data_IF_978697036312
#
_entry.id   IF_978697036312
#
_cell.length_a   1.000
_cell.length_b   1.000
_cell.length_c   1.000
_cell.angle_alpha   90.00
_cell.angle_beta   90.00
_cell.angle_gamma   90.00
#
_symmetry.space_group_name_H-M   'P 1'
#
loop_
_entity.id
_entity.type
_entity.pdbx_description
1 polymer ?
#
# COMPACT_ATOMS: atom_id res chain seq x y z
N UNK A 1 -8.55 -14.49 -17.35
CA UNK A 1 -9.31 -16.16 -16.77
C UNK A 1 -8.28 -16.67 -16.07
N UNK A 2 -8.25 -16.48 -14.72
CA UNK A 2 -7.08 -17.35 -14.38
C UNK A 2 -6.80 -19.21 -13.98
N UNK A 3 -5.34 -19.20 -14.48
CA UNK A 3 -5.39 -20.21 -14.75
C UNK A 3 -4.33 -20.62 -13.43
N UNK A 4 -4.91 -22.14 -12.44
CA UNK A 4 -4.55 -22.37 -11.96
C UNK A 4 -3.79 -23.83 -11.93
N UNK A 5 -2.54 -24.09 -11.40
CA UNK A 5 -1.51 -25.17 -11.59
C UNK A 5 -1.21 -25.87 -10.66
N UNK A 6 -1.44 -27.20 -9.49
CA UNK A 6 -0.87 -27.94 -9.22
C UNK A 6 0.44 -28.40 -9.61
N UNK A 7 1.76 -28.02 -9.43
CA UNK A 7 2.63 -27.92 -9.35
C UNK A 7 3.82 -29.01 -9.02
N UNK A 8 4.69 -29.84 -9.32
CA UNK A 8 5.36 -30.85 -9.07
C UNK A 8 6.73 -31.00 -9.73
N UNK A 9 7.77 -30.34 -9.64
CA UNK A 9 8.95 -30.49 -10.13
C UNK A 9 8.96 -29.58 -11.75
N UNK A 10 8.96 -30.55 -12.63
CA UNK A 10 8.56 -30.23 -13.96
C UNK A 10 7.22 -30.16 -14.51
N UNK A 11 6.15 -30.96 -13.82
CA UNK A 11 5.22 -30.99 -14.17
C UNK A 11 3.92 -30.09 -13.50
N UNK A 12 3.25 -29.47 -14.33
CA UNK A 12 1.84 -28.61 -14.20
C UNK A 12 0.91 -29.49 -14.43
N UNK A 13 -0.30 -29.68 -13.09
CA UNK A 13 -1.67 -29.82 -13.98
C UNK A 13 -2.61 -28.81 -13.55
N UNK A 14 -3.31 -28.48 -14.87
CA UNK A 14 -4.65 -27.77 -14.47
C UNK A 14 -5.65 -28.02 -13.66
N UNK A 15 -5.70 -27.08 -12.46
CA UNK A 15 -6.68 -27.12 -11.46
C UNK A 15 -8.36 -26.26 -11.98
N UNK A 16 -9.32 -27.11 -12.05
CA UNK A 16 -10.58 -26.62 -12.95
C UNK A 16 -11.07 -25.64 -11.41
N UNK A 17 -11.50 -24.72 -11.72
CA UNK A 17 -12.44 -23.89 -10.90
C UNK A 17 -13.55 -24.50 -10.63
N UNK A 18 -13.88 -23.95 -9.94
CA UNK A 18 -15.90 -24.50 -9.08
C UNK A 18 -16.46 -23.12 -8.60
N UNK A 19 -17.44 -23.55 -8.41
CA UNK A 19 -18.49 -22.25 -7.94
C UNK A 19 -18.49 -21.90 -6.35
N UNK A 20 -18.98 -20.95 -5.72
CA UNK A 20 -19.33 -20.98 -4.64
C UNK A 20 -20.35 -21.23 -3.86
N UNK A 21 -21.88 -21.41 -4.85
CA UNK A 21 -22.81 -22.12 -5.11
C UNK A 21 -22.45 -23.54 -5.35
N UNK A 22 -21.50 -24.01 -6.11
CA UNK A 22 -21.46 -25.50 -6.57
C UNK A 22 -21.19 -26.28 -4.91
N UNK A 23 -20.35 -25.47 -4.22
CA UNK A 23 -19.38 -25.84 -2.91
C UNK A 23 -20.37 -25.22 -1.25
N UNK A 24 -21.59 -24.96 -1.99
CA UNK A 24 -22.48 -24.84 -0.97
C UNK A 24 -22.24 -23.36 -0.24
N UNK A 25 -21.28 -22.39 -0.62
CA UNK A 25 -21.09 -21.08 0.03
C UNK A 25 -21.95 -20.16 -0.42
N UNK A 26 -22.31 -19.59 0.56
CA UNK A 26 -23.51 -18.44 0.63
C UNK A 26 -22.59 -17.08 0.81
N UNK A 27 -23.58 -16.39 0.02
CA UNK A 27 -23.08 -15.36 0.14
C UNK A 27 -22.91 -14.22 0.97
N UNK A 28 -24.02 -13.99 2.13
CA UNK A 28 -24.37 -13.25 3.72
C UNK A 28 -22.82 -14.29 4.28
N UNK A 29 -23.24 -15.12 4.60
CA UNK A 29 -22.53 -16.41 5.71
C UNK A 29 -21.30 -16.63 5.14
N UNK A 30 -20.68 -16.63 3.92
CA UNK A 30 -19.32 -17.15 3.67
C UNK A 30 -18.32 -15.50 2.70
N UNK A 31 -18.90 -15.33 1.80
CA UNK A 31 -18.43 -14.09 0.68
C UNK A 31 -18.09 -13.08 1.93
N UNK A 32 -19.63 -12.65 1.76
CA UNK A 32 -19.35 -11.09 2.95
C UNK A 32 -18.51 -11.10 4.17
N UNK A 33 -18.00 -12.29 4.76
CA UNK A 33 -17.41 -12.72 6.18
C UNK A 33 -15.90 -12.51 5.98
N UNK A 34 -15.92 -13.53 4.31
CA UNK A 34 -14.21 -13.15 4.01
C UNK A 34 -13.91 -11.67 3.71
N UNK A 35 -14.84 -10.69 2.80
CA UNK A 35 -14.85 -9.75 1.90
C UNK A 35 -14.17 -8.55 3.80
N UNK A 36 -15.40 -9.00 5.18
CA UNK A 36 -15.11 -8.25 6.64
C UNK A 36 -13.50 -8.51 7.18
N UNK A 37 -13.69 -9.65 6.96
CA UNK A 37 -12.07 -10.25 7.68
C UNK A 37 -10.54 -9.87 6.76
N UNK A 38 -10.89 -9.90 5.41
CA UNK A 38 -10.12 -9.74 4.36
C UNK A 38 -10.32 -8.30 3.72
N UNK A 39 -10.18 -7.22 4.96
CA UNK A 39 -10.56 -6.22 3.68
C UNK A 39 -9.92 -5.68 2.73
N UNK A 40 -8.34 -6.18 2.55
CA UNK A 40 -7.50 -5.50 1.40
C UNK A 40 -8.09 -6.21 0.01
N UNK A 41 -9.29 -6.75 0.15
CA UNK A 41 -9.92 -7.09 -1.42
C UNK A 41 -10.32 -5.92 -2.06
N UNK A 42 -10.93 -5.00 -1.32
CA UNK A 42 -11.67 -3.86 -1.67
C UNK A 42 -10.62 -2.70 -1.80
N UNK A 43 -9.32 -3.06 -2.19
CA UNK A 43 -8.58 -1.64 -2.21
C UNK A 43 -7.68 -1.73 -0.76
N UNK A 44 -6.53 -0.58 -0.85
CA UNK A 44 -5.37 -0.83 -0.11
C UNK A 44 -6.41 0.18 1.49
N UNK A 45 -5.90 -0.09 2.41
CA UNK A 45 -6.20 0.76 3.56
C UNK A 45 -7.83 0.84 3.74
N UNK A 46 -8.39 -0.26 3.85
CA UNK A 46 -10.13 -0.16 4.03
C UNK A 46 -10.34 -0.46 5.29
N UNK A 47 -11.22 0.19 5.81
CA UNK A 47 -11.68 -0.30 7.34
C UNK A 47 -12.67 -0.29 6.88
N UNK A 48 -13.46 -1.47 7.82
CA UNK A 48 -14.93 -1.74 7.85
C UNK A 48 -15.67 -1.49 8.29
N UNK A 49 -16.62 -0.17 8.39
CA UNK A 49 -17.61 0.26 8.74
C UNK A 49 -18.66 -0.57 9.36
N UNK A 50 -19.12 -1.18 8.31
CA UNK A 50 -20.40 -1.59 8.94
C UNK A 50 -20.94 -3.02 8.15
N UNK A 51 -21.41 -3.96 8.08
CA UNK A 51 -22.31 -4.78 7.10
C UNK A 51 -23.98 -5.21 7.47
N UNK A 52 -24.47 -5.21 6.39
CA UNK A 52 -25.75 -5.52 6.34
C UNK A 52 -26.72 -4.36 6.63
N UNK A 53 -26.42 -2.89 6.33
CA UNK A 53 -27.21 -1.79 6.42
C UNK A 53 -27.94 -1.37 6.50
N UNK A 54 -29.18 -1.39 6.86
CA UNK A 54 -30.62 -1.12 6.63
C UNK A 54 -31.81 -0.44 7.46
N UNK A 55 -30.57 0.50 7.48
CA UNK A 55 -31.59 1.80 8.82
C UNK A 55 -31.59 2.63 7.67
N UNK A 56 -32.36 2.43 6.92
CA UNK A 56 -32.31 3.82 5.90
C UNK A 56 -34.20 4.44 6.70
N UNK A 57 -34.54 5.66 7.46
CA UNK A 57 -35.69 5.85 7.29
C UNK A 57 -35.92 6.99 6.39
N UNK A 58 -37.00 7.55 5.55
CA UNK A 58 -37.33 8.44 4.56
C UNK A 58 -37.37 9.72 5.93
N UNK A 59 -37.72 10.62 5.36
CA UNK A 59 -38.28 11.79 6.43
C UNK A 59 -39.46 11.74 7.08
N UNK A 60 -40.37 10.56 6.49
CA UNK A 60 -41.72 9.87 7.89
C UNK A 60 -41.43 9.12 8.60
N UNK A 61 -40.21 8.41 8.61
CA UNK A 61 -39.39 7.84 9.31
C UNK A 61 -39.56 5.76 9.13
N UNK A 62 -40.40 5.85 7.60
CA UNK A 62 -40.68 4.64 7.18
C UNK A 62 -39.65 4.10 6.39
N UNK A 63 -39.37 2.82 7.33
CA UNK A 63 -37.61 2.07 6.91
C UNK A 63 -37.82 1.52 5.38
N UNK A 64 -36.89 2.06 4.81
CA UNK A 64 -36.60 1.45 3.41
C UNK A 64 -35.98 0.13 3.60
N UNK A 65 -36.19 -1.05 2.72
CA UNK A 65 -36.33 -2.44 2.73
C UNK A 65 -34.75 -2.43 2.13
N UNK A 66 -34.39 -1.83 1.40
CA UNK A 66 -32.72 -1.72 0.92
C UNK A 66 -31.65 -2.09 2.17
N UNK A 67 -30.84 -3.20 1.78
CA UNK A 67 -29.95 -3.06 2.51
C UNK A 67 -28.48 -3.15 2.03
N UNK A 68 -27.54 -2.69 2.24
CA UNK A 68 -25.81 -2.28 2.37
C UNK A 68 -25.39 -3.74 1.76
N UNK A 69 -24.52 -4.21 1.74
CA UNK A 69 -23.74 -5.71 1.80
C UNK A 69 -22.78 -5.25 2.70
N UNK A 70 -21.82 -4.38 2.41
CA UNK A 70 -20.34 -3.39 3.64
C UNK A 70 -20.29 -2.31 2.81
N UNK A 71 -20.28 -1.28 3.58
CA UNK A 71 -19.66 -0.21 4.19
C UNK A 71 -18.15 0.13 4.76
N UNK A 72 -16.98 -0.05 4.01
CA UNK A 72 -15.86 0.80 4.42
C UNK A 72 -15.57 2.28 4.39
N UNK A 73 -14.69 2.47 4.90
CA UNK A 73 -13.55 3.77 4.64
C UNK A 73 -12.66 3.65 4.81
N UNK A 74 -11.72 4.48 3.15
CA UNK A 74 -10.23 3.97 3.20
C UNK A 74 -9.68 5.26 3.85
N UNK A 75 -8.10 5.24 3.72
CA UNK A 75 -7.40 5.95 4.30
C UNK A 75 -7.46 7.39 4.21
N UNK A 76 -8.34 7.65 3.32
CA UNK A 76 -8.14 8.98 2.22
C UNK A 76 -9.68 9.62 3.54
N UNK A 77 -10.56 8.92 3.86
CA UNK A 77 -12.03 9.38 4.14
C UNK A 77 -12.56 9.26 3.10
N UNK A 78 -12.75 8.61 2.49
CA UNK A 78 -13.61 8.44 1.37
C UNK A 78 -14.66 6.94 1.71
N UNK A 79 -15.90 6.70 1.52
CA UNK A 79 -16.38 5.37 1.88
C UNK A 79 -16.28 4.60 0.51
N UNK A 80 -16.11 3.08 1.05
CA UNK A 80 -16.39 2.41 -0.09
C UNK A 80 -17.52 1.51 0.75
N UNK A 81 -18.53 1.60 -1.01
CA UNK A 81 -19.88 1.03 -1.04
C UNK A 81 -19.20 -0.34 -1.40
N UNK A 82 -19.62 -1.76 -1.13
CA UNK A 82 -19.50 -2.83 -1.77
C UNK A 82 -20.81 -3.31 -1.55
N UNK A 83 -20.92 -3.92 -2.70
CA UNK A 83 -22.02 -4.91 -3.32
C UNK A 83 -21.44 -6.37 -3.59
N UNK A 84 -21.78 -6.97 -3.29
CA UNK A 84 -21.75 -8.68 -3.10
C UNK A 84 -22.35 -9.63 -3.99
N UNK A 85 -21.79 -10.61 -4.93
CA UNK A 85 -22.96 -11.47 -5.67
C UNK A 85 -22.19 -12.86 -5.94
N UNK A 86 -22.58 -13.87 -5.17
CA UNK A 86 -21.77 -15.03 -5.19
C UNK A 86 -21.82 -16.00 -6.20
N UNK A 87 -22.38 -15.15 -7.49
CA UNK A 87 -22.54 -15.98 -8.36
C UNK A 87 -22.04 -14.88 -9.75
N UNK A 88 -22.72 -15.05 -11.05
CA UNK A 88 -23.18 -13.94 -11.80
C UNK A 88 -23.69 -12.91 -11.65
N UNK A 89 -23.20 -11.92 -11.56
CA UNK A 89 -23.82 -10.62 -11.18
C UNK A 89 -25.10 -10.02 -12.10
N UNK A 90 -26.20 -9.51 -11.30
CA UNK A 90 -27.69 -9.28 -11.95
C UNK A 90 -27.50 -7.90 -12.68
N UNK A 91 -28.34 -8.11 -13.41
CA UNK A 91 -27.94 -6.87 -14.63
C UNK A 91 -27.91 -5.55 -14.11
N UNK A 92 -28.59 -5.14 -12.83
CA UNK A 92 -29.03 -4.13 -12.19
C UNK A 92 -27.85 -3.96 -11.02
N UNK A 93 -27.32 -4.54 -11.12
CA UNK A 93 -26.10 -4.82 -9.69
C UNK A 93 -25.57 -3.37 -9.45
N UNK A 94 -24.92 -2.39 -10.54
CA UNK A 94 -24.53 -1.41 -11.00
C UNK A 94 -25.90 -0.30 -9.89
N UNK A 95 -26.96 -0.30 -10.48
CA UNK A 95 -27.84 0.38 -10.46
C UNK A 95 -28.05 0.43 -8.33
N UNK A 96 -27.71 -0.94 -7.66
CA UNK A 96 -28.22 -1.31 -6.65
C UNK A 96 -26.58 -0.11 -5.91
N UNK A 97 -25.20 -0.76 -5.99
CA UNK A 97 -24.21 0.15 -5.76
C UNK A 97 -24.43 1.53 -5.83
N UNK A 98 -25.02 2.11 -6.75
CA UNK A 98 -25.16 3.43 -7.11
C UNK A 98 -25.66 4.04 -6.39
N UNK A 99 -27.52 3.52 -5.93
CA UNK A 99 -28.63 3.70 -4.95
C UNK A 99 -27.81 3.62 -4.00
N UNK A 100 -26.52 2.72 -3.12
CA UNK A 100 -26.19 2.71 -1.54
C UNK A 100 -25.40 3.83 -2.25
N UNK A 101 -24.06 4.17 -2.58
CA UNK A 101 -23.57 4.98 -2.17
C UNK A 101 -24.64 6.39 -2.67
N UNK A 102 -25.20 6.57 -3.08
CA UNK A 102 -25.90 7.65 -2.69
C UNK A 102 -26.76 7.98 -1.57
N UNK A 103 -26.88 7.13 -1.14
CA UNK A 103 -27.90 6.83 0.70
C UNK A 103 -26.56 7.16 1.59
N UNK A 104 -25.59 6.47 1.33
CA UNK A 104 -24.36 7.14 2.36
C UNK A 104 -23.51 8.14 2.20
N UNK A 105 -24.13 8.85 1.51
CA UNK A 105 -23.06 10.13 0.50
C UNK A 105 -23.85 11.37 1.84
N UNK A 106 -24.85 10.99 2.61
CA UNK A 106 -25.38 11.82 3.76
C UNK A 106 -24.75 11.17 5.16
N UNK A 107 -24.12 10.66 5.13
CA UNK A 107 -23.99 10.29 6.70
C UNK A 107 -22.65 11.62 6.69
N UNK A 108 -22.54 11.43 8.37
CA UNK A 108 -21.17 12.06 9.05
C UNK A 108 -20.28 11.46 9.85
N UNK A 109 -19.23 12.01 10.49
CA UNK A 109 -18.91 11.13 11.19
C UNK A 109 -19.41 10.35 12.54
N UNK A 110 -20.48 11.12 12.92
CA UNK A 110 -21.14 10.37 14.04
C UNK A 110 -22.11 9.43 13.31
N UNK A 111 -22.79 9.35 12.61
CA UNK A 111 -23.43 8.42 12.05
C UNK A 111 -22.72 7.65 11.66
N UNK A 112 -21.55 7.53 10.70
CA UNK A 112 -20.53 6.18 10.95
C UNK A 112 -20.04 5.52 11.89
N UNK A 113 -19.62 6.46 12.93
CA UNK A 113 -18.88 5.79 14.26
C UNK A 113 -20.45 5.26 15.34
N UNK A 114 -21.32 5.27 14.95
CA UNK A 114 -22.85 4.68 15.35
C UNK A 114 -22.89 2.94 14.83
N UNK A 115 -22.65 3.28 13.11
CA UNK A 115 -22.60 1.96 12.78
C UNK A 115 -21.89 1.41 13.16
N UNK A 116 -20.71 1.89 13.10
CA UNK A 116 -19.38 0.51 13.71
C UNK A 116 -19.38 0.66 14.80
N UNK A 117 -19.99 1.29 15.62
CA UNK A 117 -20.44 0.62 17.15
C UNK A 117 -21.12 -0.69 17.10
N UNK A 118 -22.19 -0.19 16.40
CA UNK A 118 -23.64 -1.17 16.13
C UNK A 118 -22.86 -2.53 15.81
N UNK A 119 -22.01 -2.57 14.94
CA UNK A 119 -21.42 -3.58 14.04
C UNK A 119 -20.63 -4.43 14.78
N UNK A 120 -19.70 -3.79 15.31
CA UNK A 120 -18.76 -4.30 16.54
C UNK A 120 -20.08 -5.28 17.63
N UNK A 121 -20.58 -4.61 18.10
CA UNK A 121 -21.43 -4.96 19.36
C UNK A 121 -21.87 -6.06 18.54
N UNK A 122 -22.57 -5.86 17.55
CA UNK A 122 -23.10 -7.37 17.04
C UNK A 122 -22.19 -8.33 16.60
N UNK A 123 -21.01 -8.05 16.42
CA UNK A 123 -19.53 -9.08 16.38
C UNK A 123 -19.17 -9.45 18.03
N UNK A 124 -19.25 -9.21 18.64
CA UNK A 124 -19.07 -9.44 20.37
C UNK A 124 -18.66 -8.57 21.00
N UNK A 125 -17.79 -7.18 20.18
CA UNK A 125 -17.33 -6.48 20.34
C UNK A 125 -17.84 -5.28 21.04
N UNK A 126 -18.01 -5.04 22.63
CA UNK A 126 -18.33 -3.90 23.15
C UNK A 126 -17.67 -2.64 23.08
N UNK A 127 -17.36 -1.08 22.04
CA UNK A 127 -17.01 -0.53 22.34
C UNK A 127 -17.67 0.85 22.40
N UNK A 128 -17.17 1.95 23.35
CA UNK A 128 -18.04 3.02 23.92
C UNK A 128 -17.32 3.88 22.36
N UNK A 129 -18.74 4.94 22.65
CA UNK A 129 -18.92 5.49 21.19
C UNK A 129 -17.78 6.31 20.57
N UNK A 130 -17.27 7.01 21.33
CA UNK A 130 -15.90 7.67 21.31
C UNK A 130 -14.62 6.75 21.20
N UNK A 131 -14.36 6.33 21.27
CA UNK A 131 -13.81 5.36 20.74
C UNK A 131 -14.06 4.16 19.12
N UNK A 132 -14.92 4.51 19.17
CA UNK A 132 -15.43 4.54 17.36
C UNK A 132 -15.53 5.31 16.73
N UNK A 133 -15.44 6.68 17.12
CA UNK A 133 -15.44 7.71 16.54
C UNK A 133 -13.43 7.82 16.45
N UNK A 134 -13.05 7.67 17.50
CA UNK A 134 -11.38 8.12 17.31
C UNK A 134 -10.27 7.16 16.66
N UNK A 135 -11.55 5.51 16.63
CA UNK A 135 -10.73 4.65 15.11
C UNK A 135 -11.14 5.06 14.18
N UNK A 136 -11.80 5.97 13.34
CA UNK A 136 -12.31 6.70 12.19
C UNK A 136 -11.32 7.74 11.92
N UNK A 137 -11.14 8.28 12.79
CA UNK A 137 -9.66 9.54 12.78
C UNK A 137 -8.83 8.71 12.65
N UNK A 138 -8.38 7.99 13.51
CA UNK A 138 -7.00 7.20 13.66
C UNK A 138 -6.77 6.64 12.28
N UNK A 139 -7.99 6.79 11.50
CA UNK A 139 -7.19 5.87 10.27
C UNK A 139 -7.59 6.55 9.35
N UNK A 140 -8.46 7.89 9.09
CA UNK A 140 -8.32 8.46 8.29
C UNK A 140 -6.21 9.53 7.84
N UNK A 141 -5.62 9.83 6.99
CA UNK A 141 -4.47 9.99 7.37
C UNK A 141 -4.73 11.68 6.64
N UNK A 142 -4.69 12.48 7.42
CA UNK A 142 -5.01 13.82 6.93
C UNK A 142 -6.06 14.23 7.59
N UNK A 143 -7.03 15.71 6.88
CA UNK A 143 -7.76 16.39 7.47
C UNK A 143 -9.04 15.30 7.18
N UNK A 144 -10.26 15.32 8.05
CA UNK A 144 -11.26 14.40 7.77
C UNK A 144 -12.13 15.64 7.00
N UNK A 145 -12.74 15.17 5.77
CA UNK A 145 -13.06 16.59 4.89
C UNK A 145 -14.33 15.32 4.53
N UNK A 146 -15.89 15.87 4.96
CA UNK A 146 -17.43 15.96 4.59
C UNK A 146 -17.55 15.77 3.25
N UNK A 147 -16.89 16.39 2.44
CA UNK A 147 -16.86 16.36 1.10
C UNK A 147 -16.66 15.25 -0.07
N UNK A 148 -15.12 14.31 1.22
CA UNK A 148 -15.01 12.97 0.43
C UNK A 148 -16.21 11.92 0.94
N UNK A 149 -16.93 12.20 2.03
CA UNK A 149 -18.24 11.12 2.03
C UNK A 149 -19.22 11.43 1.23
N UNK A 150 -19.35 12.49 0.49
CA UNK A 150 -20.53 12.81 -0.50
C UNK A 150 -19.82 11.99 -1.57
N UNK A 151 -18.66 11.88 -2.16
CA UNK A 151 -17.84 11.04 -3.32
C UNK A 151 -17.79 9.39 -2.88
N UNK A 152 -18.51 8.47 -2.24
CA UNK A 152 -17.91 7.38 -2.53
C UNK A 152 -17.44 6.53 -3.43
N UNK A 153 -16.57 5.76 -3.66
CA UNK A 153 -16.34 4.65 -4.45
C UNK A 153 -16.84 3.42 -4.39
N UNK A 154 -17.45 3.03 -5.17
CA UNK A 154 -17.98 1.42 -5.59
C UNK A 154 -17.10 0.33 -5.84
N UNK A 155 -17.36 -1.24 -5.50
CA UNK A 155 -16.71 -2.16 -5.58
C UNK A 155 -17.71 -3.16 -5.38
N UNK A 156 -17.81 -3.45 -6.65
CA UNK A 156 -18.69 -4.97 -6.95
C UNK A 156 -17.81 -6.29 -6.79
N UNK A 157 -18.17 -7.28 -6.45
CA UNK A 157 -17.89 -8.41 -6.16
C UNK A 157 -18.32 -9.52 -6.77
N UNK A 158 -18.39 -10.18 -7.71
CA UNK A 158 -19.11 -11.33 -8.15
C UNK A 158 -18.16 -12.48 -8.69
N UNK A 159 -18.98 -13.75 -9.20
CA UNK A 159 -18.22 -14.80 -9.93
C UNK A 159 -18.18 -14.85 -11.51
N UNK A 160 -19.11 -13.56 -11.55
CA UNK A 160 -18.62 -13.57 -13.31
C UNK A 160 -19.70 -11.80 -13.37
N UNK A 161 -18.83 -11.40 -14.32
CA UNK A 161 -19.81 -10.38 -14.91
C UNK A 161 -20.61 -9.91 -16.23
N UNK A 162 -21.70 -10.17 -16.56
CA UNK A 162 -22.60 -9.71 -18.05
C UNK A 162 -21.97 -8.78 -18.53
N UNK A 163 -22.01 -8.82 -19.95
CA UNK A 163 -20.86 -7.42 -20.97
C UNK A 163 -22.05 -6.41 -20.78
N UNK A 164 -23.38 -6.60 -20.38
CA UNK A 164 -24.21 -5.09 -20.21
C UNK A 164 -23.68 -4.38 -19.02
N UNK A 165 -23.03 -5.12 -17.76
CA UNK A 165 -22.91 -4.72 -16.70
C UNK A 165 -21.29 -4.14 -16.97
N UNK A 166 -20.43 -4.44 -17.53
CA UNK A 166 -19.00 -4.22 -17.43
C UNK A 166 -19.28 -2.57 -18.85
N UNK A 167 -20.07 -2.66 -19.18
CA UNK A 167 -20.06 -1.78 -20.30
C UNK A 167 -20.89 -0.78 -20.14
N UNK A 168 -21.95 -0.65 -18.96
CA UNK A 168 -22.40 0.41 -18.30
C UNK A 168 -21.53 0.88 -16.83
N UNK A 169 -20.80 -0.03 -16.45
CA UNK A 169 -19.45 0.70 -15.34
C UNK A 169 -18.38 1.18 -15.98
N UNK A 170 -17.76 0.71 -17.19
CA UNK A 170 -17.34 1.41 -18.20
C UNK A 170 -17.57 2.94 -18.23
N UNK A 171 -18.38 3.23 -18.80
CA UNK A 171 -19.25 4.16 -18.96
C UNK A 171 -19.54 5.58 -17.77
N UNK A 172 -20.25 4.78 -16.93
CA UNK A 172 -20.12 5.39 -15.16
C UNK A 172 -18.69 5.97 -14.85
N UNK A 173 -17.54 5.28 -14.93
CA UNK A 173 -16.64 5.58 -15.04
C UNK A 173 -15.79 6.77 -15.78
N UNK A 174 -16.40 6.67 -16.91
CA UNK A 174 -15.98 8.22 -17.70
C UNK A 174 -17.03 9.40 -17.90
N UNK A 175 -17.56 9.05 -16.97
CA UNK A 175 -18.24 9.83 -16.56
C UNK A 175 -17.82 10.64 -14.43
N UNK A 176 -16.31 9.91 -14.35
CA UNK A 176 -16.44 10.15 -12.99
C UNK A 176 -16.78 9.66 -12.06
N UNK A 177 -17.13 8.34 -12.44
CA UNK A 177 -17.79 7.64 -11.15
C UNK A 177 -16.70 6.33 -10.55
N UNK A 178 -16.52 6.18 -9.52
CA UNK A 178 -14.99 5.49 -8.92
C UNK A 178 -15.66 4.23 -8.81
N UNK A 179 -15.72 3.20 -9.75
CA UNK A 179 -16.64 1.63 -9.95
C UNK A 179 -15.05 0.72 -10.09
N UNK A 180 -15.27 -0.05 -8.86
CA UNK A 180 -14.09 -1.20 -9.11
C UNK A 180 -14.85 -2.79 -9.50
N UNK A 181 -14.43 -3.47 -10.40
CA UNK A 181 -15.29 -4.24 -10.56
C UNK A 181 -14.33 -5.87 -10.20
N UNK A 182 -14.25 -6.56 -9.32
CA UNK A 182 -13.52 -7.22 -8.46
C UNK A 182 -14.28 -8.97 -8.76
N UNK A 183 -13.22 -9.91 -9.57
CA UNK A 183 -13.92 -11.09 -9.70
C UNK A 183 -13.75 -11.97 -9.07
N UNK A 184 -14.49 -12.96 -8.16
CA UNK A 184 -14.10 -14.09 -7.14
C UNK A 184 -14.17 -15.18 -7.90
N UNK A 185 -13.06 -15.76 -8.00
CA UNK A 185 -12.65 -17.45 -8.43
C UNK A 185 -12.49 -18.19 -7.52
N UNK A 186 -12.96 -19.43 -7.27
CA UNK A 186 -12.90 -20.39 -6.56
C UNK A 186 -12.13 -22.05 -7.05
N UNK A 187 -11.43 -22.57 -6.63
CA UNK A 187 -10.71 -23.78 -6.85
C UNK A 187 -10.38 -24.71 -5.36
N UNK A 188 -10.44 -25.96 -6.07
CA UNK A 188 -10.77 -26.79 -5.14
C UNK A 188 -9.15 -28.07 -5.31
N UNK A 189 -8.49 -27.70 -3.91
CA UNK A 189 -6.71 -28.23 -4.29
C UNK A 189 -6.48 -29.11 -3.41
N UNK A 190 -6.38 -30.56 -3.77
CA UNK A 190 -5.94 -31.17 -2.83
C UNK A 190 -7.40 -31.17 -1.37
N UNK A 191 -8.01 -31.38 -1.31
CA UNK A 191 -9.45 -30.75 -0.56
C UNK A 191 -9.87 -29.76 -0.11
N UNK A 192 -8.83 -28.71 -0.25
CA UNK A 192 -8.77 -27.26 0.36
C UNK A 192 -9.59 -26.37 -1.12
N UNK A 193 -10.01 -25.73 -0.47
CA UNK A 193 -11.03 -24.54 -1.05
C UNK A 193 -10.17 -23.68 -1.32
N UNK A 194 -9.74 -22.91 -2.33
CA UNK A 194 -8.81 -21.58 -2.58
C UNK A 194 -9.40 -20.37 -3.45
N UNK A 195 -9.70 -19.82 -3.01
CA UNK A 195 -10.43 -18.31 -3.08
C UNK A 195 -9.51 -17.17 -3.76
N UNK A 196 -9.76 -17.01 -4.63
CA UNK A 196 -8.75 -15.73 -5.45
C UNK A 196 -9.57 -14.32 -5.87
N UNK A 197 -9.27 -13.16 -5.41
CA UNK A 197 -10.24 -11.95 -5.70
C UNK A 197 -9.43 -11.38 -6.85
N UNK A 198 -9.92 -10.91 -8.18
CA UNK A 198 -9.13 -10.34 -9.04
C UNK A 198 -9.91 -9.03 -9.73
N UNK A 199 -9.22 -7.64 -9.16
CA UNK A 199 -9.69 -6.42 -10.17
C UNK A 199 -9.77 -6.74 -11.22
N UNK A 200 -10.90 -6.73 -12.35
CA UNK A 200 -11.28 -6.75 -13.54
C UNK A 200 -11.29 -5.25 -13.78
N UNK A 201 -11.89 -4.62 -13.53
CA UNK A 201 -11.64 -3.06 -13.74
C UNK A 201 -11.57 -2.16 -12.61
N UNK A 202 -10.97 -0.66 -13.13
CA UNK A 202 -10.10 -0.52 -14.08
C UNK A 202 -8.79 -1.41 -14.12
N UNK A 203 -8.77 -1.92 -15.15
CA UNK A 203 -7.50 -3.42 -15.56
C UNK A 203 -6.23 -2.32 -14.75
N UNK A 204 -5.24 -3.46 -14.26
CA UNK A 204 -4.66 -2.39 -13.51
C UNK A 204 -3.52 -2.13 -14.48
N UNK A 205 -3.52 -2.22 -15.29
CA UNK A 205 -2.65 -1.90 -16.96
C UNK A 205 -2.88 -1.02 -17.16
N UNK A 206 -4.47 -0.33 -17.46
CA UNK A 206 -5.05 0.87 -18.15
C UNK A 206 -4.87 1.59 -16.83
N UNK A 207 -4.34 2.11 -15.93
CA UNK A 207 -4.34 3.04 -14.57
C UNK A 207 -2.64 3.85 -14.78
N UNK A 208 -1.95 2.63 -15.44
CA UNK A 208 -0.41 3.12 -16.05
C UNK A 208 -0.28 3.82 -17.02
N UNK A 209 -1.22 3.64 -18.06
CA UNK A 209 -0.81 3.45 -19.87
C UNK A 209 -1.84 4.91 -20.37
N UNK A 210 -2.72 5.20 -20.16
CA UNK A 210 -3.66 6.09 -20.26
C UNK A 210 -3.45 7.75 -20.49
N UNK A 211 -2.80 8.49 -21.31
CA UNK A 211 -3.27 9.51 -21.18
C UNK A 211 -4.66 10.08 -22.11
N UNK A 212 -5.74 10.03 -20.88
CA UNK A 212 -6.69 10.43 -21.45
C UNK A 212 -7.19 12.44 -22.02
N UNK A 213 -7.90 12.55 -22.92
CA UNK A 213 -7.93 13.79 -23.42
C UNK A 213 -8.23 14.90 -22.47
N UNK A 214 -7.99 15.92 -21.95
CA UNK A 214 -8.85 16.60 -20.89
C UNK A 214 -9.92 17.07 -20.89
N UNK A 215 -10.80 17.27 -20.31
CA UNK A 215 -12.13 17.99 -19.64
C UNK A 215 -12.03 18.59 -18.77
N UNK A 216 -11.76 19.98 -18.52
CA UNK A 216 -10.80 21.29 -18.06
C UNK A 216 -11.97 21.17 -16.68
N UNK A 217 -13.08 21.28 -16.24
CA UNK A 217 -13.81 21.93 -15.02
C UNK A 217 -14.26 19.97 -13.88
N UNK A 218 -14.14 19.36 -14.36
CA UNK A 218 -13.95 17.91 -13.57
C UNK A 218 -12.44 17.99 -12.35
N UNK A 219 -11.76 18.66 -13.02
CA UNK A 219 -10.12 18.13 -13.33
C UNK A 219 -9.50 19.11 -11.81
N UNK A 220 -10.02 19.95 -11.01
CA UNK A 220 -9.18 20.05 -9.96
C UNK A 220 -9.65 18.93 -8.69
N UNK A 221 -10.86 18.65 -8.32
CA UNK A 221 -11.73 17.79 -7.49
C UNK A 221 -11.16 16.52 -7.62
N UNK A 222 -10.94 16.05 -8.87
CA UNK A 222 -10.14 14.54 -9.15
C UNK A 222 -9.32 14.46 -9.53
N UNK A 223 -8.36 15.40 -9.54
CA UNK A 223 -7.06 15.35 -9.41
C UNK A 223 -6.24 15.35 -8.21
N UNK A 224 -7.05 16.42 -7.65
CA UNK A 224 -6.08 16.47 -5.81
C UNK A 224 -7.21 15.57 -5.56
N UNK A 225 -8.01 14.46 -5.56
CA UNK A 225 -8.53 13.30 -5.03
C UNK A 225 -7.48 12.25 -5.48
N UNK A 226 -7.65 11.85 -6.68
CA UNK A 226 -6.44 11.13 -7.16
C UNK A 226 -4.94 11.39 -6.86
N UNK A 227 -4.07 11.95 -6.62
CA UNK A 227 -3.39 12.79 -6.10
C UNK A 227 -3.16 12.66 -4.71
N UNK A 228 -4.19 12.53 -3.84
CA UNK A 228 -4.21 12.26 -2.77
C UNK A 228 -4.53 10.48 -2.49
N UNK A 229 -4.99 9.61 -2.93
CA UNK A 229 -5.36 9.00 -2.86
C UNK A 229 -3.71 7.95 -3.37
N UNK A 230 -3.02 8.71 -4.53
CA UNK A 230 -1.93 8.14 -5.10
C UNK A 230 -0.24 8.59 -3.43
N UNK A 231 -0.81 9.35 -3.27
CA UNK A 231 0.37 10.12 -1.97
C UNK A 231 -0.04 9.33 -0.43
N UNK A 232 -1.13 8.76 -0.09
CA UNK A 232 -1.47 8.53 0.89
C UNK A 232 -1.14 7.21 1.56
N UNK A 233 -1.52 6.19 0.90
CA UNK A 233 -0.84 4.78 0.77
C UNK A 233 0.28 4.32 1.21
N UNK A 234 1.17 5.89 2.13
CA UNK A 234 2.40 5.64 2.35
C UNK A 234 2.95 4.30 3.55
N UNK A 235 2.16 3.76 3.89
CA UNK A 235 2.65 2.44 4.41
C UNK A 235 2.09 1.14 3.75
N UNK A 236 1.25 1.63 2.90
CA UNK A 236 1.57 -0.28 1.89
C UNK A 236 2.59 0.13 0.75
N UNK A 237 2.65 1.55 0.26
CA UNK A 237 3.33 1.58 -1.03
C UNK A 237 5.14 1.46 -0.30
N UNK A 238 5.39 1.81 1.34
CA UNK A 238 6.62 1.70 1.98
C UNK A 238 7.04 0.00 1.96
N UNK A 239 5.83 -0.38 2.38
CA UNK A 239 5.72 -2.35 2.68
C UNK A 239 5.65 -2.93 1.44
N UNK A 240 5.30 -2.76 0.24
CA UNK A 240 5.15 -2.91 -1.08
C UNK A 240 6.82 -2.50 -1.61
N UNK A 241 6.76 -1.55 -1.86
CA UNK A 241 8.36 -1.17 -2.18
C UNK A 241 9.60 -1.97 -0.94
N UNK A 242 9.40 -2.38 -0.38
CA UNK A 242 10.76 -3.08 1.11
C UNK A 242 11.32 -1.93 1.03
N UNK A 243 10.90 -0.36 1.23
CA UNK A 243 12.02 0.24 1.47
C UNK A 243 12.97 0.37 2.87
N UNK A 244 12.05 0.17 3.82
CA UNK A 244 12.25 0.27 5.65
C UNK A 244 12.53 -1.18 6.11
N UNK A 245 13.72 -1.72 6.53
CA UNK A 245 13.64 -2.76 6.92
C UNK A 245 12.78 -3.09 8.38
N UNK A 246 12.67 -4.26 8.51
CA UNK A 246 11.67 -4.23 10.22
C UNK A 246 12.94 -3.81 10.61
N UNK A 247 12.45 -3.34 11.87
CA UNK A 247 13.42 -2.81 13.02
C UNK A 247 13.67 -1.24 13.15
N UNK A 248 13.53 -0.70 11.62
CA UNK A 248 14.05 0.51 11.04
C UNK A 248 13.34 1.43 12.37
N UNK A 249 14.19 2.05 13.00
CA UNK A 249 14.35 3.25 14.10
C UNK A 249 13.62 4.76 13.08
N UNK A 250 12.73 5.39 13.69
CA UNK A 250 12.20 6.53 13.25
C UNK A 250 12.42 7.29 14.54
N UNK A 251 12.44 8.99 13.78
CA UNK A 251 12.62 9.69 14.70
C UNK A 251 10.72 10.72 14.44
N UNK A 252 10.49 11.31 15.99
CA UNK A 252 9.27 11.99 15.47
C UNK A 252 9.62 13.40 15.66
N UNK A 253 8.93 13.73 14.42
CA UNK A 253 9.46 15.14 13.75
C UNK A 253 7.95 16.29 13.66
N UNK A 254 7.22 16.51 14.47
CA UNK A 254 5.35 16.76 14.34
C UNK A 254 5.50 18.26 13.43
N UNK A 255 4.38 17.52 12.31
CA UNK A 255 4.67 18.59 10.73
C UNK A 255 2.56 18.71 10.69
N UNK A 256 2.44 18.35 9.85
CA UNK A 256 0.45 18.49 9.36
C UNK A 256 -0.02 17.98 10.44
N UNK A 257 -0.96 18.85 10.94
CA UNK A 257 -1.93 19.02 11.78
C UNK A 257 -1.54 19.63 13.12
N UNK A 258 -0.16 19.95 13.47
CA UNK A 258 0.36 20.91 14.61
C UNK A 258 1.08 22.17 14.16
N UNK A 259 -0.04 23.22 14.73
CA UNK A 259 1.09 24.65 14.62
C UNK A 259 2.18 24.72 15.37
N UNK A 260 3.15 25.63 15.19
CA UNK A 260 4.30 25.76 15.93
C UNK A 260 4.18 25.95 17.33
N UNK A 261 3.38 26.62 18.00
CA UNK A 261 2.75 26.37 19.49
C UNK A 261 2.74 24.88 20.23
N UNK A 262 2.47 23.84 18.95
CA UNK A 262 1.91 22.79 19.75
C UNK A 262 3.30 21.92 19.42
N UNK A 263 4.23 22.27 18.21
CA UNK A 263 5.48 21.23 18.20
C UNK A 263 6.40 21.92 19.53
N UNK A 264 6.45 23.40 19.70
CA UNK A 264 7.52 23.62 20.62
C UNK A 264 6.79 22.88 21.56
N UNK A 265 5.46 22.27 22.19
CA UNK A 265 5.12 22.02 22.97
C UNK A 265 4.96 20.21 23.52
N UNK A 266 4.74 19.71 21.94
CA UNK A 266 5.54 18.17 21.74
C UNK A 266 7.17 17.89 22.15
N UNK A 267 8.23 18.98 21.67
CA UNK A 267 9.37 19.08 22.10
C UNK A 267 9.59 19.01 23.61
N UNK A 268 9.39 20.15 24.15
CA UNK A 268 9.33 19.74 25.58
C UNK A 268 9.09 18.68 26.22
N UNK A 269 7.42 18.20 25.61
CA UNK A 269 7.45 16.96 26.37
C UNK A 269 7.82 15.53 26.10
N UNK A 270 8.37 15.38 24.76
CA UNK A 270 9.10 14.40 24.61
C UNK A 270 10.83 14.85 25.06
N UNK A 271 11.22 15.98 25.75
CA UNK A 271 12.32 15.87 26.09
C UNK A 271 12.42 15.54 27.87
N UNK A 272 11.42 14.98 28.18
CA UNK A 272 11.26 14.35 29.53
C UNK A 272 11.06 13.03 29.46
N UNK A 273 11.20 12.37 28.30
CA UNK A 273 11.34 11.23 28.28
C UNK A 273 11.91 10.87 26.57
N UNK A 274 12.87 10.43 26.62
CA UNK A 274 13.55 10.30 25.41
C UNK A 274 12.66 9.13 24.82
N UNK A 275 12.12 8.23 25.02
CA UNK A 275 11.85 6.64 24.31
C UNK A 275 10.25 7.32 23.75
N UNK A 276 9.90 8.95 24.45
CA UNK A 276 8.62 9.40 23.46
C UNK A 276 8.67 9.98 21.70
N UNK A 277 9.95 9.47 21.49
CA UNK A 277 10.65 10.22 20.47
C UNK A 277 11.06 9.50 19.54
N UNK A 278 10.56 8.43 19.80
CA UNK A 278 11.22 7.62 18.95
C UNK A 278 10.01 6.55 18.41
N UNK A 279 9.81 5.74 17.15
CA UNK A 279 9.04 4.99 16.87
C UNK A 279 9.73 3.63 15.99
N UNK A 280 9.49 2.46 16.15
CA UNK A 280 9.86 1.19 15.29
C UNK A 280 9.04 0.79 13.86
N UNK A 281 9.54 0.94 12.84
CA UNK A 281 9.12 0.51 11.72
C UNK A 281 8.95 -1.25 11.56
N UNK A 282 7.78 -1.45 11.51
CA UNK A 282 7.12 -2.78 10.99
C UNK A 282 6.69 -3.13 9.36
N UNK A 283 6.93 -3.94 8.61
CA UNK A 283 6.15 -4.08 7.33
C UNK A 283 4.67 -4.59 8.04
N UNK A 284 3.87 -4.32 8.93
CA UNK A 284 2.75 -4.29 8.73
C UNK A 284 1.66 -3.22 8.04
N UNK A 285 0.94 -3.51 7.15
CA UNK A 285 0.32 -2.34 6.32
C UNK A 285 -1.03 -1.60 7.37
N UNK A 286 -1.01 -2.56 8.30
CA UNK A 286 -2.65 -2.18 9.56
C UNK A 286 -1.80 -1.22 10.19
N UNK A 287 -1.00 -1.26 11.06
CA UNK A 287 0.07 -0.51 12.25
C UNK A 287 1.45 -0.83 12.17
N UNK A 288 2.17 0.28 11.17
CA UNK A 288 3.44 -0.50 10.96
C UNK A 288 4.43 0.40 12.50
N UNK A 289 3.61 1.22 13.06
CA UNK A 289 4.90 1.78 13.49
C UNK A 289 4.99 1.18 15.22
N UNK A 290 5.71 0.67 16.02
CA UNK A 290 5.86 0.41 17.63
C UNK A 290 6.19 1.41 18.61
N UNK A 291 5.48 2.12 19.23
CA UNK A 291 5.77 3.14 19.60
C UNK A 291 6.79 3.46 20.85
N UNK A 292 8.44 4.11 20.84
CA UNK A 292 8.99 3.79 22.18
C UNK A 292 8.42 3.40 23.44
N UNK A 293 7.54 4.54 23.56
CA UNK A 293 6.81 4.79 25.19
C UNK A 293 6.48 3.69 26.08
N UNK A 294 5.17 3.23 24.93
CA UNK A 294 4.49 2.20 25.40
C UNK A 294 4.62 0.70 24.86
N UNK A 295 5.74 0.72 23.71
CA UNK A 295 5.84 -0.55 23.09
C UNK A 295 4.64 -0.91 21.96
N UNK A 296 3.36 -0.28 21.88
CA UNK A 296 2.37 -0.69 21.26
C UNK A 296 2.44 -0.45 19.64
N UNK A 297 1.86 -1.35 19.23
CA UNK A 297 1.60 -1.08 17.44
C UNK A 297 0.22 0.39 17.40
N UNK A 298 0.34 1.11 16.37
CA UNK A 298 0.16 2.21 15.72
C UNK A 298 0.03 2.23 14.18
N UNK A 299 -1.34 2.65 13.53
CA UNK A 299 -1.13 3.44 12.44
C UNK A 299 0.00 4.92 12.71
N UNK A 300 0.26 5.83 11.54
CA UNK A 300 1.40 6.85 11.95
C UNK A 300 0.08 8.05 12.36
N UNK A 301 -0.97 8.04 11.98
CA UNK A 301 -2.08 9.16 11.87
C UNK A 301 -2.54 8.61 13.79
N UNK A 302 -3.09 7.32 14.21
CA UNK A 302 -3.31 6.80 15.33
C UNK A 302 -2.25 7.31 16.38
N UNK A 303 -1.11 7.20 15.96
CA UNK A 303 -0.39 7.60 16.73
C UNK A 303 0.14 9.10 16.78
N UNK A 304 0.18 9.45 16.02
CA UNK A 304 0.28 11.28 15.64
C UNK A 304 -0.84 11.74 16.78
N UNK A 305 -2.44 11.46 16.29
CA UNK A 305 -3.71 11.95 17.17
C UNK A 305 -2.96 11.53 18.85
N UNK A 306 -3.12 10.57 19.24
CA UNK A 306 -2.02 10.10 20.31
C UNK A 306 -1.40 11.20 21.34
N UNK A 307 0.01 11.20 20.50
CA UNK A 307 0.65 12.43 21.07
C UNK A 307 0.03 13.71 21.06
N UNK A 308 -0.67 14.06 20.00
CA UNK A 308 -1.37 15.47 19.87
C UNK A 308 -2.11 15.60 21.41
N UNK A 309 -3.00 14.63 21.31
CA UNK A 309 -4.06 14.98 22.76
C UNK A 309 -3.30 14.59 23.80
N UNK A 310 -1.98 13.78 24.42
CA UNK A 310 -1.65 13.60 25.22
C UNK A 310 -0.81 15.09 25.66
N UNK A 311 -0.13 15.90 24.38
CA UNK A 311 0.44 17.04 25.26
C UNK A 311 -0.84 18.29 25.38
N UNK A 312 -1.83 18.16 24.73
CA UNK A 312 -2.76 19.37 24.66
C UNK A 312 -3.99 19.21 25.29
N UNK A 313 -4.29 17.91 25.90
CA UNK A 313 -5.72 17.61 25.96
C UNK A 313 -6.58 17.74 24.80
N UNK A 314 -6.66 17.71 23.69
CA UNK A 314 -7.68 18.23 23.04
C UNK A 314 -7.21 17.14 21.49
N UNK A 315 -8.25 17.15 21.17
CA UNK A 315 -8.23 16.08 19.68
C UNK A 315 -8.79 17.30 18.50
N UNK A 316 -7.13 16.89 17.76
CA UNK A 316 -6.81 17.87 16.52
C UNK A 316 -8.05 17.42 15.25
N UNK A 317 -7.95 18.80 14.33
CA UNK A 317 -8.95 18.74 13.37
C UNK A 317 -9.06 17.79 12.01
N UNK A 318 -7.18 17.21 12.48
CA UNK A 318 -6.70 16.38 11.04
C UNK A 318 -5.39 16.16 11.28
N UNK A 319 -4.61 15.22 11.30
CA UNK A 319 -3.16 14.97 11.11
C UNK A 319 -3.00 14.42 10.12
N UNK A 320 -2.00 14.29 9.40
CA UNK A 320 -0.98 13.27 8.29
C UNK A 320 -0.40 13.01 8.90
N UNK A 321 -0.52 11.64 9.70
CA UNK A 321 0.50 11.22 10.58
C UNK A 321 1.71 10.63 9.68
N UNK A 322 1.97 10.58 8.64
CA UNK A 322 2.77 10.03 7.53
C UNK A 322 4.18 10.68 7.71
N UNK A 323 3.74 12.47 7.88
CA UNK A 323 4.50 13.53 7.63
C UNK A 323 4.99 13.79 9.15
N UNK A 324 4.77 12.71 10.12
CA UNK A 324 5.33 13.11 11.25
C UNK A 324 6.53 12.02 12.22
N UNK A 325 6.64 11.30 10.51
CA UNK A 325 7.99 10.63 11.30
C UNK A 325 9.31 10.40 10.09
N UNK A 326 10.64 10.83 10.51
CA UNK A 326 11.78 10.88 9.43
C UNK A 326 12.79 9.63 9.75
N UNK A 327 12.90 8.74 8.67
CA UNK A 327 14.20 8.28 9.00
C UNK A 327 15.20 8.15 9.87
N UNK A 328 15.47 7.16 11.06
CA UNK A 328 16.74 8.12 11.63
C UNK A 328 17.65 6.90 11.11
N UNK A 329 18.45 7.75 10.21
CA UNK A 329 19.78 7.47 9.71
C UNK A 329 20.79 7.06 10.47
N UNK A 330 20.90 7.52 11.93
CA UNK A 330 22.49 7.20 12.39
C UNK A 330 22.76 5.52 12.40
N UNK A 331 21.25 4.63 13.00
CA UNK A 331 21.32 3.44 12.75
C UNK A 331 21.54 3.01 11.58
N UNK A 332 22.51 2.65 10.96
CA UNK A 332 22.39 1.46 9.01
C UNK A 332 21.97 0.41 9.47
N UNK A 333 21.29 -0.18 8.77
CA UNK A 333 21.25 -1.66 9.31
C UNK A 333 22.15 -2.21 8.16
N UNK A 334 22.78 -3.29 8.77
CA UNK A 334 23.83 -4.17 8.21
C UNK A 334 23.24 -4.90 6.50
N UNK A 335 22.18 -4.74 6.25
CA UNK A 335 21.83 -5.00 5.03
C UNK A 335 21.97 -3.91 4.33
N UNK A 336 22.13 -3.01 4.51
CA UNK A 336 21.73 -1.57 3.39
C UNK A 336 23.55 -0.69 3.17
N UNK A 337 23.58 0.16 2.63
CA UNK A 337 24.74 0.49 2.37
C UNK A 337 24.33 2.10 2.93
N UNK A 338 25.65 2.25 3.99
CA UNK A 338 25.62 3.00 4.38
C UNK A 338 25.13 4.62 3.83
N UNK A 339 25.98 5.20 2.89
CA UNK A 339 25.71 6.11 1.78
C UNK A 339 24.37 6.50 1.04
N UNK A 340 23.18 5.26 0.70
CA UNK A 340 21.82 4.85 0.29
C UNK A 340 21.43 5.15 1.52
N UNK A 341 21.41 4.44 2.70
CA UNK A 341 20.68 4.97 4.28
C UNK A 341 20.60 6.79 4.65
N UNK A 342 21.85 6.83 4.52
CA UNK A 342 22.23 8.39 5.17
C UNK A 342 21.15 9.47 3.54
N UNK A 343 21.26 8.42 2.33
CA UNK A 343 20.40 9.88 1.74
C UNK A 343 18.33 10.03 1.77
N UNK A 344 17.88 8.83 2.66
CA UNK A 344 17.05 8.81 3.28
C UNK A 344 16.35 9.92 4.22
N UNK A 345 17.85 10.59 4.93
CA UNK A 345 17.75 11.71 5.66
C UNK A 345 16.97 13.02 5.54
N UNK A 346 16.02 13.62 6.28
CA UNK A 346 15.08 14.45 6.83
C UNK A 346 14.34 14.22 5.63
N UNK A 347 13.44 12.78 5.34
CA UNK A 347 12.56 12.72 4.31
C UNK A 347 10.99 11.78 5.02
N UNK A 348 9.87 12.37 5.26
CA UNK A 348 8.77 11.92 5.84
C UNK A 348 8.59 10.52 5.72
N UNK A 349 7.88 9.87 5.87
CA UNK A 349 6.99 8.68 5.42
C UNK A 349 6.25 9.07 3.58
N UNK A 350 5.60 9.87 4.24
CA UNK A 350 4.88 10.63 3.07
C UNK A 350 5.91 11.04 2.33
N UNK A 351 7.15 11.61 2.17
CA UNK A 351 7.82 11.98 1.25
C UNK A 351 8.55 11.01 0.63
N UNK A 352 8.98 9.57 0.98
CA UNK A 352 9.13 8.52 0.87
C UNK A 352 8.21 7.47 -0.64
N UNK A 353 7.21 7.41 0.26
CA UNK A 353 6.13 6.68 -0.45
C UNK A 353 5.50 7.66 -1.33
N UNK A 354 5.60 9.30 -1.49
CA UNK A 354 5.60 9.97 -3.09
C UNK A 354 6.84 9.58 -4.00
N UNK A 355 7.85 9.46 -3.86
CA UNK A 355 9.17 9.16 -4.61
C UNK A 355 8.68 7.48 -4.98
N UNK A 356 8.44 6.82 -4.14
CA UNK A 356 7.96 5.40 -4.57
C UNK A 356 6.45 4.70 -5.25
N UNK A 357 5.64 6.17 -5.75
CA UNK A 357 4.38 5.76 -6.56
C UNK A 357 4.93 5.20 -8.26
N UNK A 358 4.36 4.53 -8.14
CA UNK A 358 4.77 3.08 -9.35
C UNK A 358 5.34 2.38 -9.75
N UNK A 359 6.11 2.38 -8.16
CA UNK A 359 6.87 1.57 -8.16
C UNK A 359 6.59 -0.22 -7.71
N UNK A 360 6.79 -1.36 -8.22
CA UNK A 360 6.39 -2.89 -8.50
C UNK A 360 7.47 -3.31 -7.65
N UNK A 361 7.25 -4.35 -6.93
CA UNK A 361 8.10 -5.78 -6.62
C UNK A 361 8.38 -6.54 -7.30
N UNK A 362 8.96 -6.27 -8.80
CA UNK A 362 9.21 -7.10 -9.84
C UNK A 362 10.69 -7.15 -10.05
N UNK A 363 11.27 -8.20 -9.86
CA UNK A 363 12.85 -8.34 -9.95
C UNK A 363 13.20 -8.87 -10.91
N UNK A 364 12.02 -9.47 -11.88
CA UNK A 364 12.81 -9.56 -13.62
C UNK A 364 13.60 -8.94 -14.16
N UNK A 365 12.93 -7.82 -14.27
CA UNK A 365 14.00 -6.70 -14.66
C UNK A 365 15.35 -6.65 -14.21
N UNK A 366 15.82 -6.52 -13.10
CA UNK A 366 16.68 -6.42 -12.24
C UNK A 366 17.54 -7.88 -12.56
N UNK A 367 17.23 -8.78 -12.96
CA UNK A 367 17.85 -10.20 -12.93
C UNK A 367 18.43 -10.31 -14.98
N UNK A 368 17.89 -9.48 -15.66
CA UNK A 368 17.75 -9.56 -16.48
C UNK A 368 18.98 -8.52 -16.52
N UNK A 369 19.21 -7.08 -16.09
CA UNK A 369 19.74 -6.00 -16.23
C UNK A 369 20.84 -6.87 -15.79
N UNK A 370 21.08 -7.09 -14.44
CA UNK A 370 22.88 -8.12 -14.13
C UNK A 370 22.86 -8.60 -14.82
N UNK A 371 22.63 -9.88 -16.04
CA UNK A 371 22.78 -10.45 -16.70
C UNK A 371 24.04 -9.83 -17.62
N UNK A 372 23.20 -8.58 -18.37
CA UNK A 372 23.45 -7.71 -19.38
C UNK A 372 24.88 -6.77 -19.02
N UNK A 373 25.18 -6.43 -17.36
CA UNK A 373 26.24 -5.71 -17.25
C UNK A 373 27.21 -6.83 -17.91
N UNK A 374 28.36 -6.22 -18.95
CA UNK A 374 29.37 -6.91 -19.29
C UNK A 374 30.48 -6.88 -17.97
N UNK A 375 31.63 -7.76 -18.32
CA UNK A 375 32.66 -8.29 -17.89
C UNK A 375 33.47 -6.67 -18.27
N UNK A 376 34.36 -6.12 -16.63
CA UNK A 376 34.79 -4.93 -16.84
C UNK A 376 34.28 -3.54 -16.96
N UNK A 377 32.97 -3.28 -16.54
CA UNK A 377 31.74 -2.44 -16.56
C UNK A 377 31.07 -2.75 -15.31
N UNK A 378 31.25 -1.38 -14.29
CA UNK A 378 30.43 -1.26 -13.03
C UNK A 378 28.73 -0.93 -13.07
N UNK A 379 27.92 -0.46 -12.57
CA UNK A 379 27.33 0.71 -12.52
C UNK A 379 26.25 0.65 -10.62
N UNK A 380 25.91 1.47 -10.22
CA UNK A 380 25.64 1.94 -8.67
C UNK A 380 23.89 1.32 -8.63
N UNK A 381 23.90 1.39 -7.23
CA UNK A 381 22.53 0.84 -6.87
C UNK A 381 21.57 1.67 -7.18
N UNK A 382 21.90 3.21 -6.95
CA UNK A 382 20.76 4.21 -7.69
C UNK A 382 20.45 3.80 -8.99
N UNK A 383 21.90 3.45 -9.78
CA UNK A 383 21.25 3.81 -11.37
C UNK A 383 20.82 2.52 -11.47
N UNK A 384 20.64 1.22 -10.90
CA UNK A 384 19.77 0.32 -11.29
C UNK A 384 18.39 0.55 -10.16
N UNK A 385 18.27 1.22 -9.41
CA UNK A 385 17.00 1.47 -9.14
C UNK A 385 16.27 1.97 -9.92
N UNK A 386 16.92 3.07 -10.27
CA UNK A 386 16.32 4.10 -11.58
C UNK A 386 15.95 3.58 -12.78
N UNK A 387 16.18 2.34 -13.10
CA UNK A 387 16.15 1.58 -14.91
C UNK A 387 15.30 0.74 -13.93
N UNK A 388 14.72 -0.11 -13.24
CA UNK A 388 13.88 -0.65 -12.50
C UNK A 388 12.05 -0.12 -11.48
N UNK A 389 12.32 1.34 -11.74
CA UNK A 389 11.67 1.79 -10.76
C UNK A 389 11.55 1.37 -9.63
N UNK A 390 12.82 1.29 -9.00
CA UNK A 390 12.88 1.33 -7.27
C UNK A 390 13.42 2.22 -6.95
N UNK A 391 14.22 2.06 -5.36
CA UNK A 391 14.85 2.63 -4.65
C UNK A 391 16.34 1.97 -4.28
N UNK A 392 17.16 2.60 -4.09
CA UNK A 392 18.69 1.75 -3.77
C UNK A 392 18.57 0.69 -2.87
N UNK A 393 17.97 1.44 -1.40
CA UNK A 393 18.13 0.50 -0.44
C UNK A 393 17.06 -1.15 -0.73
N UNK A 394 15.85 -0.82 -1.09
CA UNK A 394 15.43 -2.54 -1.65
C UNK A 394 16.09 -2.94 -2.66
N UNK A 395 16.98 -2.66 -3.55
CA UNK A 395 17.78 -2.92 -4.36
C UNK A 395 19.40 -3.98 -3.87
N UNK A 396 19.85 -2.95 -2.76
CA UNK A 396 20.22 -3.62 -2.07
C UNK A 396 20.25 -4.69 -1.11
N UNK A 397 19.20 -4.41 -0.44
CA UNK A 397 18.74 -5.64 0.40
C UNK A 397 18.11 -6.69 -0.56
N UNK A 398 17.43 -6.67 -1.40
CA UNK A 398 17.62 -7.59 -2.57
C UNK A 398 19.09 -8.68 -3.04
N UNK A 399 20.10 -8.00 -3.24
CA UNK A 399 20.80 -8.14 -4.05
C UNK A 399 21.76 -8.86 -3.20
N UNK A 400 21.59 -8.43 -1.66
CA UNK A 400 22.36 -8.79 -0.38
C UNK A 400 21.80 -10.64 -0.42
N UNK A 401 20.53 -10.87 -0.63
CA UNK A 401 20.06 -12.45 -0.08
C UNK A 401 19.38 -12.73 -0.77
N UNK A 402 19.83 -12.54 -2.66
CA UNK A 402 19.02 -13.13 -3.76
C UNK A 402 20.05 -14.41 -4.30
N UNK A 403 19.93 -15.49 -3.92
CA UNK A 403 20.82 -16.59 -4.65
C UNK A 403 21.13 -16.45 -6.04
N UNK A 404 20.15 -16.38 -6.75
CA UNK A 404 20.11 -16.24 -8.27
C UNK A 404 20.61 -15.04 -8.87
N UNK A 405 20.46 -14.25 -8.44
CA UNK A 405 21.16 -12.51 -8.83
C UNK A 405 22.74 -12.82 -9.72
N UNK A 406 22.62 -12.86 -11.06
CA UNK A 406 23.78 -13.09 -11.39
C UNK A 406 24.66 -11.71 -11.52
N UNK A 407 26.21 -11.76 -11.31
CA UNK A 407 26.76 -10.29 -11.34
C UNK A 407 26.52 -9.68 -10.54
N UNK A 408 26.19 -9.72 -9.62
CA UNK A 408 25.69 -8.60 -8.56
C UNK A 408 26.84 -8.14 -7.54
N UNK A 409 27.78 -8.26 -7.97
CA UNK A 409 29.71 -7.56 -7.25
C UNK A 409 29.47 -6.26 -8.12
N UNK A 410 29.01 -6.26 -9.84
CA UNK A 410 29.14 -4.95 -10.01
C UNK A 410 28.40 -4.14 -10.05
N UNK A 411 27.70 -4.25 -8.95
CA UNK A 411 27.04 -2.90 -8.39
C UNK A 411 27.59 -2.37 -7.42
N UNK A 412 27.62 -1.10 -7.37
CA UNK A 412 28.79 -0.20 -6.35
C UNK A 412 27.94 0.57 -6.08
N UNK A 413 27.99 1.22 -4.39
CA UNK A 413 28.04 2.47 -4.06
C UNK A 413 27.84 3.75 -4.95
N UNK A 414 27.32 4.91 -4.86
CA UNK A 414 27.34 6.13 -5.61
C UNK A 414 28.43 6.69 -5.75
N UNK A 415 29.93 6.20 -4.84
CA UNK A 415 30.96 6.22 -4.16
C UNK A 415 32.03 5.31 -5.57
N UNK A 416 30.98 4.38 -5.91
CA UNK A 416 32.51 3.41 -6.33
C UNK A 416 32.63 2.78 -5.83
N UNK A 417 32.41 2.06 -4.68
CA UNK A 417 32.80 1.42 -3.83
C UNK A 417 32.09 -0.14 -3.53
N UNK A 418 32.50 -1.12 -3.26
CA UNK A 418 31.58 -2.23 -2.71
C UNK A 418 31.32 -2.30 -1.64
N UNK A 419 29.81 -2.41 -1.71
CA UNK A 419 29.10 -2.03 -0.09
C UNK A 419 29.75 -3.17 0.82
N UNK A 420 29.94 -2.38 1.96
CA UNK A 420 30.03 -3.24 3.19
C UNK A 420 29.11 -4.17 3.52
N UNK A 421 27.76 -4.07 2.96
CA UNK A 421 26.72 -4.54 3.21
C UNK A 421 26.57 -5.90 2.04
N UNK A 422 27.48 -5.86 0.72
CA UNK A 422 28.01 -6.99 -0.24
C UNK A 422 27.92 -8.38 0.72
N UNK A 423 27.34 -9.70 0.27
CA UNK A 423 27.55 -10.55 0.77
C UNK A 423 27.64 -11.78 -0.37
N UNK A 424 28.49 -12.43 -0.46
CA UNK A 424 28.13 -13.54 -1.07
C UNK A 424 27.20 -14.46 -1.10
N UNK A 425 26.33 -15.03 -1.76
CA UNK A 425 25.32 -15.91 -1.92
C UNK A 425 25.64 -17.30 -1.99
N UNK A 426 26.89 -17.84 -2.05
CA UNK A 426 27.48 -18.77 -2.15
C UNK A 426 28.39 -18.86 -0.79
N UNK A 427 28.17 -19.57 0.06
CA UNK A 427 28.90 -19.58 1.57
C UNK A 427 30.19 -19.65 1.32
N UNK A 428 30.56 -20.91 0.27
CA UNK A 428 31.90 -21.40 0.35
C UNK A 428 32.70 -20.06 -0.95
N UNK A 429 32.60 -19.11 -0.99
CA UNK A 429 33.49 -17.90 -1.70
C UNK A 429 33.39 -16.82 -0.41
N UNK A 430 35.27 -16.96 -0.71
CA UNK A 430 35.75 -16.25 0.72
C UNK A 430 37.07 -15.23 -0.63
N UNK A 431 36.61 -15.04 -1.78
CA UNK A 431 37.49 -13.95 -2.54
C UNK A 431 36.44 -12.74 -2.03
N UNK A 432 37.48 -11.25 -2.42
CA UNK A 432 37.19 -9.79 -1.97
C UNK A 432 36.41 -9.65 -3.10
N UNK A 433 35.03 -8.88 -3.38
CA UNK A 433 34.63 -8.42 -4.57
C UNK A 433 35.11 -7.60 -5.36
N UNK A 434 35.86 -6.74 -4.67
CA UNK A 434 36.94 -5.85 -5.43
C UNK A 434 38.31 -6.91 -6.48
N UNK A 435 38.49 -7.57 -5.37
CA UNK A 435 39.67 -8.15 -6.31
C UNK A 435 39.02 -9.30 -7.89
N UNK A 436 37.67 -9.82 -7.93
CA UNK A 436 36.93 -10.15 -8.93
C UNK A 436 36.79 -9.10 -9.92
N UNK A 437 36.12 -7.81 -9.59
CA UNK A 437 36.13 -6.90 -10.59
C UNK A 437 37.49 -6.35 -11.31
N UNK A 438 38.51 -6.19 -10.01
CA UNK A 438 39.96 -6.04 -10.69
C UNK A 438 40.38 -7.22 -11.83
N UNK A 439 39.98 -8.46 -11.57
CA UNK A 439 40.11 -9.74 -12.53
C UNK A 439 39.25 -9.09 -13.76
N UNK A 440 38.22 -8.58 -13.33
CA UNK A 440 37.64 -8.44 -14.86
C UNK A 440 38.09 -7.18 -15.23
N UNK A 441 38.98 -6.73 -15.22
CA UNK A 441 39.18 -5.18 -15.64
C UNK A 441 38.73 -3.96 -15.10
N UNK A 442 38.00 -4.22 -14.07
CA UNK A 442 37.58 -2.83 -13.42
C UNK A 442 38.63 -2.13 -12.56
N UNK A 443 39.18 -0.84 -13.23
CA UNK A 443 40.64 -0.25 -12.17
C UNK A 443 39.85 0.17 -10.72
N UNK A 444 40.76 0.29 -9.81
CA UNK A 444 40.13 0.84 -8.52
C UNK A 444 41.16 2.18 -8.14
N UNK A 445 40.85 2.94 -7.56
CA UNK A 445 41.64 4.07 -6.98
C UNK A 445 41.19 4.73 -5.73
N UNK A 446 42.15 4.52 -4.61
CA UNK A 446 42.03 5.39 -3.58
C UNK A 446 40.64 4.13 -3.46
N UNK A 447 40.54 2.76 -3.23
CA UNK A 447 39.32 1.78 -3.13
C UNK A 447 38.14 2.05 -3.79
N UNK A 448 38.13 3.18 -4.72
CA UNK A 448 36.61 3.17 -5.58
C UNK A 448 36.82 3.05 -7.06
N UNK A 449 36.35 2.52 -7.36
CA UNK A 449 36.31 2.07 -9.30
C UNK A 449 36.18 3.05 -9.72
N UNK A 450 37.14 3.66 -10.95
CA UNK A 450 37.05 4.21 -11.63
C UNK A 450 36.24 4.85 -12.71
N UNK A 451 35.35 6.25 -12.31
CA UNK A 451 33.91 6.42 -13.46
C UNK A 451 33.86 5.95 -14.66
N UNK A 452 35.16 5.83 -15.52
CA UNK A 452 35.18 5.86 -16.89
C UNK A 452 34.67 3.94 -17.06
N UNK A 453 34.98 3.27 -16.11
CA UNK A 453 34.31 2.24 -16.59
C UNK A 453 32.59 1.84 -15.96
N UNK A 454 31.96 2.99 -15.24
CA UNK A 454 30.70 2.73 -14.72
C UNK A 454 29.43 3.32 -16.01
N UNK A 455 28.39 2.68 -15.93
CA UNK A 455 27.37 2.68 -16.79
C UNK A 455 26.36 3.43 -16.19
N UNK A 456 26.22 4.24 -17.37
CA UNK A 456 24.85 5.36 -16.42
C UNK A 456 23.45 4.44 -17.17
N UNK A 457 22.23 5.19 -16.23
CA UNK A 457 21.36 4.85 -16.53
C UNK A 457 20.38 4.83 -17.85
N UNK A 458 21.09 5.59 -18.76
CA UNK A 458 20.82 5.47 -20.24
C UNK A 458 21.33 4.37 -20.67
N UNK A 459 22.22 3.72 -20.91
CA UNK A 459 23.08 2.71 -20.95
C UNK A 459 22.83 1.79 -20.79
N UNK A 460 22.24 1.71 -19.37
CA UNK A 460 21.65 0.33 -18.24
C UNK A 460 20.22 0.08 -19.37
N UNK A 461 19.57 1.67 -19.33
CA UNK A 461 17.99 1.45 -20.31
C UNK A 461 18.20 -0.01 -21.80
N UNK A 462 19.39 1.02 -22.21
CA UNK A 462 19.58 0.17 -23.93
C UNK A 462 19.94 -1.26 -23.78
N UNK A 463 20.71 -1.70 -22.26
CA UNK A 463 20.98 -3.21 -22.20
C UNK A 463 19.80 -4.18 -22.11
N UNK A 464 18.19 -3.63 -21.90
CA UNK A 464 17.26 -3.96 -21.67
C UNK A 464 16.64 -4.03 -23.01
N UNK A 465 16.86 -3.09 -23.90
CA UNK A 465 15.81 -2.83 -25.16
C UNK A 465 16.50 -3.78 -26.44
N UNK A 466 17.58 -4.42 -26.31
CA UNK A 466 18.01 -5.15 -27.42
C UNK A 466 18.89 -4.55 -28.52
#
# INVERSE_FOLDING_TARGET
>A
MDHLFAVAGRSATPISPTGLAAEGLLERQHLQEWVIDNPQVLGDSVLVITAEFDRWADTDGVPARDRLDVLGLDATGRLVVVELKRGTADRDVHLQAITYAALVSRFDLDTLAQAHRDFLTGRGQAVEFDACRQRLLDHVDGDWSPELLQRPRQVIIAADFPKQVTHTVVWLSEMNLDIDLVQVGLWKVEGHLVVGFTKVYPTPEVEEFTLAPARVEAKAAAKKLEERSRARNAAHVLVAAGLLPDGTRLRLTPRHGAPQSIREAIVAWVGEDDERATAVWNNNTAKPLTWGADGMPYTPTGLANHIFKSVTGRTPDGIQGTTWWDVDTTDVPNTVDPDEWAALAGSSLADLAKQLSGARKDWTILHTLLSAIPSGRWTTYGDVASVIGSHAVPVGTHLATCDQCPNAWRVLTASGRVSAGFQWTDPSRTDAPADVLVGEGVRFDGGAAVPEARLSVEVLRSLLDG
#
